data_IF_539695103992
#
_entry.id   IF_539695103992
#
_cell.length_a   1.000
_cell.length_b   1.000
_cell.length_c   1.000
_cell.angle_alpha   90.00
_cell.angle_beta   90.00
_cell.angle_gamma   90.00
#
_symmetry.space_group_name_H-M   'P 1'
#
loop_
_entity.id
_entity.type
_entity.pdbx_description
1 polymer ?
#
# COMPACT_ATOMS: atom_id res chain seq x y z
N UNK A 1 9.83 -7.81 -44.61
CA UNK A 1 8.73 -6.83 -44.01
C UNK A 1 7.62 -7.85 -43.55
N UNK A 2 7.50 -8.33 -42.56
CA UNK A 2 6.94 -8.13 -41.01
C UNK A 2 5.60 -7.77 -41.76
N UNK A 3 5.08 -8.53 -41.20
CA UNK A 3 3.59 -8.17 -40.04
C UNK A 3 2.91 -9.44 -39.69
N UNK A 4 3.38 -10.65 -39.35
CA UNK A 4 2.27 -11.46 -38.43
C UNK A 4 2.24 -11.97 -36.69
N UNK A 5 2.95 -10.43 -36.50
CA UNK A 5 3.16 -10.44 -34.68
C UNK A 5 1.90 -9.56 -34.48
N UNK A 6 1.12 -9.21 -34.94
CA UNK A 6 -0.45 -8.18 -34.26
C UNK A 6 -1.69 -9.45 -34.64
N UNK A 7 -1.49 -10.59 -34.85
CA UNK A 7 -2.54 -10.94 -34.35
C UNK A 7 -2.85 -11.82 -33.03
N UNK A 8 -1.73 -11.62 -32.05
CA UNK A 8 -1.30 -11.91 -30.64
C UNK A 8 -1.72 -11.03 -29.54
N UNK A 9 -2.10 -9.50 -30.26
CA UNK A 9 -2.03 -8.20 -29.04
C UNK A 9 -3.40 -8.49 -28.97
N UNK A 10 -4.70 -8.59 -29.83
CA UNK A 10 -5.98 -8.69 -29.10
C UNK A 10 -6.16 -9.95 -28.03
N UNK A 11 -5.17 -10.90 -28.26
CA UNK A 11 -5.30 -12.19 -27.54
C UNK A 11 -5.05 -11.72 -25.80
N UNK A 12 -3.71 -11.41 -26.03
CA UNK A 12 -2.91 -10.69 -25.04
C UNK A 12 -3.93 -9.72 -24.44
N UNK A 13 -3.94 -8.80 -24.67
CA UNK A 13 -5.31 -8.17 -24.18
C UNK A 13 -6.71 -8.76 -23.79
N UNK A 14 -7.36 -9.55 -24.33
CA UNK A 14 -8.18 -10.56 -23.69
C UNK A 14 -7.66 -11.33 -22.50
N UNK A 15 -6.27 -12.04 -22.53
CA UNK A 15 -5.74 -12.52 -21.68
C UNK A 15 -5.80 -11.69 -20.10
N UNK A 16 -5.24 -10.19 -20.31
CA UNK A 16 -4.82 -8.86 -19.44
C UNK A 16 -6.59 -8.73 -19.07
N UNK A 17 -7.55 -8.80 -19.81
CA UNK A 17 -8.81 -8.74 -19.37
C UNK A 17 -9.75 -9.90 -18.69
N UNK A 18 -9.09 -10.93 -19.04
CA UNK A 18 -9.55 -12.30 -18.57
C UNK A 18 -8.86 -12.38 -16.92
N UNK A 19 -7.86 -11.79 -17.06
CA UNK A 19 -6.97 -12.01 -15.66
C UNK A 19 -7.48 -11.01 -15.15
N UNK A 20 -8.06 -9.65 -15.34
CA UNK A 20 -8.48 -8.51 -14.51
C UNK A 20 -9.81 -9.00 -13.74
N UNK A 21 -10.81 -10.38 -14.05
CA UNK A 21 -11.68 -11.01 -13.89
C UNK A 21 -11.44 -12.19 -13.08
N UNK A 22 -9.86 -12.56 -12.93
CA UNK A 22 -9.54 -13.70 -12.36
C UNK A 22 -8.34 -13.45 -11.03
N UNK A 23 -7.78 -12.03 -10.81
CA UNK A 23 -8.07 -11.79 -9.77
C UNK A 23 -8.50 -11.95 -8.60
N UNK A 24 -9.68 -12.24 -8.47
CA UNK A 24 -10.43 -13.17 -7.43
C UNK A 24 -9.55 -13.86 -6.51
N UNK A 25 -9.07 -13.25 -5.12
CA UNK A 25 -8.38 -13.33 -4.08
C UNK A 25 -6.96 -13.03 -4.76
N UNK A 26 -6.12 -11.75 -5.18
CA UNK A 26 -4.69 -11.70 -4.58
C UNK A 26 -4.96 -10.85 -2.89
N UNK A 27 -5.39 -11.80 -2.24
CA UNK A 27 -5.31 -11.10 -0.41
C UNK A 27 -4.13 -10.30 -0.60
N UNK A 28 -4.05 -9.27 -1.07
CA UNK A 28 -2.71 -7.86 -0.67
C UNK A 28 -2.67 -8.39 0.68
N UNK A 29 -1.23 -8.43 0.70
CA UNK A 29 -0.18 -8.23 2.19
C UNK A 29 -0.90 -7.33 2.94
N UNK A 30 -0.97 -7.04 4.67
CA UNK A 30 -1.64 -6.22 5.39
C UNK A 30 -0.21 -5.18 5.26
N UNK A 31 0.93 -5.77 5.01
CA UNK A 31 1.81 -4.56 4.76
C UNK A 31 1.71 -3.83 3.12
N UNK A 32 1.44 -4.60 2.53
CA UNK A 32 1.26 -4.02 0.89
C UNK A 32 -0.25 -2.65 1.01
N UNK A 33 -0.98 -3.48 1.80
CA UNK A 33 -2.14 -2.28 1.96
C UNK A 33 -1.84 -0.86 2.90
N UNK A 34 -0.88 -1.31 3.88
CA UNK A 34 -0.35 -0.36 4.40
C UNK A 34 0.48 0.79 3.90
N UNK A 35 1.70 0.12 3.39
CA UNK A 35 2.11 1.15 1.92
C UNK A 35 1.39 1.60 1.08
N UNK A 36 0.77 1.58 0.31
CA UNK A 36 -0.72 2.16 -0.20
C UNK A 36 -1.43 3.04 0.22
N UNK A 37 -1.51 3.25 1.08
CA UNK A 37 -1.78 4.30 2.60
C UNK A 37 -1.18 5.44 2.60
N UNK A 38 0.32 4.60 2.96
CA UNK A 38 0.90 5.26 3.27
C UNK A 38 1.47 6.65 2.03
N UNK A 39 1.63 6.05 0.68
CA UNK A 39 1.82 6.33 -0.19
C UNK A 39 0.34 7.70 -0.71
N UNK A 40 -0.54 7.58 -0.70
CA UNK A 40 -1.29 8.34 -0.82
C UNK A 40 -1.45 9.38 0.09
N UNK A 41 -1.28 9.20 1.58
CA UNK A 41 -1.13 10.26 2.18
C UNK A 41 0.57 11.02 2.02
N UNK A 42 1.19 10.53 1.28
CA UNK A 42 2.03 11.57 0.99
C UNK A 42 1.96 12.53 0.00
N UNK A 43 1.27 11.22 -1.29
CA UNK A 43 0.79 12.21 -2.76
C UNK A 43 -0.63 13.02 -1.94
N UNK A 44 -0.96 12.69 -0.96
CA UNK A 44 -1.95 14.09 -0.66
C UNK A 44 -1.56 14.94 0.96
N UNK A 45 -0.49 15.13 1.00
CA UNK A 45 0.36 15.87 2.38
C UNK A 45 -1.11 15.60 3.11
N UNK A 46 -1.55 14.07 3.58
CA UNK A 46 -2.74 14.15 4.81
C UNK A 46 -1.20 14.26 6.34
N UNK A 47 -2.46 15.03 6.83
CA UNK A 47 -1.92 14.94 8.49
C UNK A 47 -2.56 14.07 9.82
N UNK A 48 -2.95 13.12 8.86
CA UNK A 48 -4.04 11.94 9.29
C UNK A 48 -4.10 10.76 8.52
N UNK A 49 -3.41 9.51 9.45
CA UNK A 49 -3.01 8.11 8.36
C UNK A 49 -3.83 7.00 9.38
N UNK A 50 -4.83 6.44 8.62
CA UNK A 50 -5.33 5.54 9.31
C UNK A 50 -4.83 3.92 8.85
N UNK A 51 -3.81 3.46 9.69
CA UNK A 51 -3.61 2.04 9.56
C UNK A 51 -4.51 0.60 10.32
N UNK A 52 -5.49 1.14 10.92
CA UNK A 52 -6.10 0.23 12.18
C UNK A 52 -6.63 -0.86 10.94
N UNK A 53 -6.67 -1.99 12.27
CA UNK A 53 -7.26 -3.37 11.63
C UNK A 53 -6.92 -3.77 9.92
N UNK A 54 -5.11 -3.30 10.07
CA UNK A 54 -4.92 -4.40 8.46
C UNK A 54 -4.01 -5.54 9.31
N UNK A 55 -3.57 -6.12 10.22
CA UNK A 55 -2.99 -7.22 11.43
C UNK A 55 -1.77 -6.85 11.36
N UNK A 56 -1.03 -5.64 11.16
CA UNK A 56 -0.19 -5.51 10.55
C UNK A 56 0.93 -6.22 11.71
N UNK A 57 2.10 -6.62 11.25
CA UNK A 57 3.07 -7.75 12.51
C UNK A 57 4.60 -6.37 12.97
N UNK A 58 4.21 -5.49 11.44
CA UNK A 58 5.73 -4.08 11.60
C UNK A 58 4.99 -3.66 11.02
N UNK A 59 5.22 -2.31 11.19
CA UNK A 59 5.31 -0.58 9.88
C UNK A 59 6.29 -1.00 8.79
N UNK A 60 6.13 0.09 8.04
CA UNK A 60 6.82 -0.28 6.80
C UNK A 60 7.37 1.41 6.90
N UNK A 61 8.59 0.99 7.02
CA UNK A 61 9.60 2.47 7.15
C UNK A 61 9.11 3.40 6.21
N UNK A 62 8.63 3.42 5.46
CA UNK A 62 8.08 4.84 4.23
C UNK A 62 7.20 5.45 5.10
N UNK A 63 6.83 4.87 6.45
CA UNK A 63 5.79 5.41 7.05
C UNK A 63 6.22 6.76 8.05
N UNK A 64 7.59 6.44 8.32
CA UNK A 64 8.30 7.62 9.18
C UNK A 64 9.08 8.31 8.55
N UNK A 65 8.97 8.69 6.98
CA UNK A 65 9.21 9.52 6.23
C UNK A 65 8.18 11.10 6.15
N UNK A 66 6.72 10.71 6.27
CA UNK A 66 5.77 10.99 6.46
C UNK A 66 6.06 12.21 7.64
N UNK A 67 6.52 13.55 7.62
CA UNK A 67 7.01 14.61 8.77
C UNK A 67 5.70 15.09 9.47
N UNK A 68 4.73 15.42 8.11
CA UNK A 68 3.70 15.98 8.36
C UNK A 68 2.35 15.78 9.07
N UNK A 69 2.77 14.61 9.58
CA UNK A 69 1.61 13.50 10.35
C UNK A 69 1.19 13.82 11.61
N UNK A 70 0.06 14.28 11.72
CA UNK A 70 -0.26 14.89 13.44
C UNK A 70 -1.21 13.60 14.05
N UNK A 71 -1.93 12.79 13.15
CA UNK A 71 -2.65 11.77 13.38
C UNK A 71 -2.27 10.93 13.27
N UNK A 72 -1.72 9.52 14.13
CA UNK A 72 -1.75 8.55 13.12
C UNK A 72 -2.60 7.20 14.25
N UNK A 73 -3.43 6.17 13.66
CA UNK A 73 -3.93 5.31 14.19
C UNK A 73 -3.34 3.59 13.63
N UNK A 74 -2.91 3.18 14.56
CA UNK A 74 -2.47 1.42 14.71
C UNK A 74 -3.34 0.41 15.30
N UNK A 75 -4.87 0.72 15.97
CA UNK A 75 -5.49 0.11 16.42
C UNK A 75 -5.42 -1.24 16.02
N UNK A 76 -5.83 -2.08 16.60
CA UNK A 76 -6.52 -3.79 15.91
C UNK A 76 -5.53 -3.91 15.05
N UNK A 77 -4.30 -3.99 15.28
CA UNK A 77 -2.74 -4.83 14.38
C UNK A 77 -2.62 -5.50 15.44
N UNK A 78 -1.40 -6.48 15.07
CA UNK A 78 -0.78 -7.41 15.53
C UNK A 78 1.03 -6.94 15.66
N UNK A 79 0.82 -5.66 15.97
CA UNK A 79 2.14 -5.04 16.17
C UNK A 79 2.41 -5.61 18.21
N UNK A 80 3.23 -6.02 18.11
CA UNK A 80 4.70 -6.61 18.97
C UNK A 80 5.17 -5.38 19.77
N UNK A 81 5.71 -3.85 19.15
CA UNK A 81 6.34 -3.30 19.59
C UNK A 81 6.12 -1.96 18.67
N UNK A 82 6.59 -1.00 18.78
CA UNK A 82 6.72 0.36 17.59
C UNK A 82 7.95 0.03 17.41
N UNK A 83 9.06 0.46 16.05
CA UNK A 83 10.29 0.57 16.08
C UNK A 83 10.39 2.23 16.54
N UNK A 84 12.07 2.36 16.91
CA UNK A 84 12.40 4.03 17.74
C UNK A 84 12.25 4.70 16.48
N UNK A 85 12.36 4.30 15.28
CA UNK A 85 11.64 5.22 14.13
C UNK A 85 10.21 5.72 14.27
N UNK A 86 9.74 5.29 14.87
CA UNK A 86 8.45 6.08 15.36
C UNK A 86 8.69 7.84 15.69
N UNK A 87 10.14 7.76 16.69
CA UNK A 87 10.38 9.19 16.99
C UNK A 87 11.06 9.96 15.64
N UNK A 88 10.66 9.51 14.36
CA UNK A 88 10.74 10.81 13.22
C UNK A 88 9.34 11.47 13.06
N UNK A 89 8.67 10.97 13.26
CA UNK A 89 7.37 11.49 13.20
C UNK A 89 6.80 12.25 14.26
N UNK A 90 8.21 13.44 14.29
CA UNK A 90 8.23 14.64 15.07
C UNK A 90 6.91 15.86 15.44
N UNK A 91 5.81 15.12 14.80
CA UNK A 91 4.79 16.16 14.80
C UNK A 91 3.39 15.19 15.00
N UNK A 92 3.32 14.22 15.33
CA UNK A 92 2.15 13.37 16.46
C UNK A 92 1.69 14.06 17.70
N UNK A 93 0.95 14.15 18.00
CA UNK A 93 0.36 14.50 19.11
C UNK A 93 -0.30 13.33 20.16
#
# INVERSE_FOLDING_TARGET
MMTQKLALLPLLILILLLTSGLVAAQEQSPYDIALERIEAARDSSATSLDLSYLGLKTLPSELFELSELTDLYLSHNRLSELPSEIGMLINLI
#
